data_IF_306306035777
#
_entry.id   IF_306306035777
#
_cell.length_a   1.000
_cell.length_b   1.000
_cell.length_c   1.000
_cell.angle_alpha   90.00
_cell.angle_beta   90.00
_cell.angle_gamma   90.00
#
_symmetry.space_group_name_H-M   'P 1'
#
loop_
_entity.id
_entity.type
_entity.pdbx_description
1 polymer ?
#
# COMPACT_ATOMS: atom_id res chain seq x y z
N UNK A 1 -31.85 -15.20 -10.26
CA UNK A 1 -30.77 -16.18 -10.66
C UNK A 1 -30.20 -16.31 -11.84
N UNK A 2 -30.35 -16.46 -13.21
CA UNK A 2 -29.71 -16.29 -14.00
C UNK A 2 -29.23 -14.83 -14.69
N UNK A 3 -30.09 -13.98 -13.87
CA UNK A 3 -29.80 -12.14 -14.31
C UNK A 3 -28.40 -11.68 -13.30
N UNK A 4 -28.47 -12.23 -12.05
CA UNK A 4 -27.03 -12.11 -10.72
C UNK A 4 -26.16 -12.86 -11.38
N UNK A 5 -26.01 -13.98 -12.05
CA UNK A 5 -25.27 -14.62 -12.46
C UNK A 5 -24.69 -13.75 -13.89
N UNK A 6 -25.29 -13.12 -15.09
CA UNK A 6 -24.91 -12.17 -15.55
C UNK A 6 -24.56 -11.20 -15.11
N UNK A 7 -24.76 -10.61 -14.32
CA UNK A 7 -24.74 -9.37 -14.03
C UNK A 7 -23.06 -9.10 -13.12
N UNK A 8 -22.89 -10.56 -12.19
CA UNK A 8 -21.78 -11.21 -11.89
C UNK A 8 -20.38 -11.16 -13.18
N UNK A 9 -20.58 -12.05 -14.24
CA UNK A 9 -19.98 -12.26 -15.26
C UNK A 9 -19.71 -10.63 -15.85
N UNK A 10 -20.67 -9.96 -15.90
CA UNK A 10 -20.15 -8.63 -16.68
C UNK A 10 -19.30 -7.71 -15.65
N UNK A 11 -19.71 -7.64 -14.14
CA UNK A 11 -19.03 -6.88 -13.38
C UNK A 11 -17.42 -7.78 -13.56
N UNK A 12 -17.05 -9.00 -13.33
CA UNK A 12 -15.79 -9.43 -13.42
C UNK A 12 -15.50 -9.22 -14.70
N UNK A 13 -16.28 -9.00 -15.82
CA UNK A 13 -15.33 -8.58 -16.58
C UNK A 13 -14.73 -7.25 -17.21
N UNK A 14 -15.44 -6.56 -16.28
CA UNK A 14 -15.12 -4.74 -16.06
C UNK A 14 -14.25 -5.02 -14.87
N UNK A 15 -14.16 -5.36 -13.59
CA UNK A 15 -13.41 -5.23 -12.91
C UNK A 15 -12.49 -5.85 -12.19
N UNK A 16 -12.09 -6.97 -12.54
CA UNK A 16 -11.16 -7.77 -13.02
C UNK A 16 -11.65 -9.14 -11.19
N UNK A 17 -11.26 -8.51 -9.88
CA UNK A 17 -12.06 -8.57 -8.64
C UNK A 17 -13.17 -7.79 -8.00
N UNK A 18 -13.71 -8.34 -7.26
CA UNK A 18 -15.12 -7.51 -6.77
C UNK A 18 -14.88 -8.16 -5.04
N UNK A 19 -15.21 -7.56 -4.38
CA UNK A 19 -15.47 -7.74 -3.11
C UNK A 19 -16.82 -8.15 -2.44
N UNK A 20 -17.11 -8.68 -1.39
CA UNK A 20 -18.41 -9.48 -1.11
C UNK A 20 -19.30 -7.97 -0.85
N UNK A 21 -18.87 -7.18 -0.95
CA UNK A 21 -19.95 -6.28 -1.06
C UNK A 21 -20.03 -5.55 -1.76
N UNK A 22 -19.26 -5.70 -2.82
CA UNK A 22 -19.77 -5.26 -4.23
C UNK A 22 -20.24 -5.94 -5.32
N UNK A 23 -20.31 -7.64 -4.62
CA UNK A 23 -21.51 -8.90 -5.16
C UNK A 23 -22.49 -8.23 -4.29
N UNK A 24 -22.69 -7.97 -3.43
CA UNK A 24 -24.20 -8.01 -2.81
C UNK A 24 -24.62 -6.55 -3.86
N UNK A 25 -24.11 -5.76 -3.70
CA UNK A 25 -24.58 -4.31 -4.67
C UNK A 25 -25.03 -4.63 -6.29
N UNK A 26 -24.22 -5.75 -6.58
CA UNK A 26 -24.34 -5.77 -8.34
C UNK A 26 -25.84 -6.56 -7.99
N UNK A 27 -25.73 -7.63 -7.41
CA UNK A 27 -26.99 -8.14 -7.47
C UNK A 27 -28.48 -6.79 -7.26
N UNK A 28 -28.17 -6.27 -6.06
CA UNK A 28 -29.44 -5.75 -6.30
C UNK A 28 -29.21 -4.08 -7.51
N UNK A 29 -28.21 -4.18 -8.11
CA UNK A 29 -28.28 -3.53 -9.49
C UNK A 29 -27.19 -2.45 -9.02
N UNK A 30 -26.43 -2.48 -8.14
CA UNK A 30 -25.41 -1.05 -7.99
C UNK A 30 -23.87 -1.56 -8.91
N UNK A 31 -23.92 -0.76 -9.52
CA UNK A 31 -22.16 -1.14 -10.12
C UNK A 31 -21.03 -1.08 -9.20
N UNK A 32 -19.89 -1.49 -8.71
CA UNK A 32 -18.24 -1.16 -8.05
C UNK A 32 -18.57 0.10 -8.54
N UNK A 33 -17.92 1.31 -7.11
CA UNK A 33 -17.36 2.19 -7.29
C UNK A 33 -15.63 2.66 -7.27
N UNK A 34 -15.40 2.54 -8.20
CA UNK A 34 -13.44 2.39 -8.51
C UNK A 34 -12.96 4.23 -8.03
N UNK A 35 -12.51 4.35 -6.99
CA UNK A 35 -11.85 5.60 -6.92
C UNK A 35 -10.87 5.78 -7.99
N UNK A 36 -10.78 6.18 -9.36
CA UNK A 36 -9.67 6.39 -10.26
C UNK A 36 -9.22 8.13 -9.28
N UNK A 37 -9.13 8.22 -8.74
CA UNK A 37 -8.65 9.65 -8.36
C UNK A 37 -7.46 9.39 -7.58
N UNK A 38 -6.57 9.82 -7.92
CA UNK A 38 -4.85 10.03 -7.50
C UNK A 38 -4.46 8.71 -6.64
N UNK A 39 -3.70 7.93 -7.23
CA UNK A 39 -2.59 7.44 -6.26
C UNK A 39 -1.98 8.46 -5.58
N UNK A 40 -2.17 9.24 -4.14
CA UNK A 40 -1.45 9.73 -4.19
C UNK A 40 -0.47 9.42 -3.30
N UNK A 41 1.17 9.99 -4.86
CA UNK A 41 1.95 9.13 -4.79
C UNK A 41 2.07 9.74 -3.45
N UNK A 42 2.79 8.88 -2.43
CA UNK A 42 3.35 8.69 -1.07
C UNK A 42 4.56 9.56 -0.88
N UNK A 43 4.77 10.67 -0.86
CA UNK A 43 5.59 11.81 -1.11
C UNK A 43 6.91 10.68 -0.41
N UNK A 44 7.75 10.22 -0.82
CA UNK A 44 8.91 9.40 -0.35
C UNK A 44 9.92 9.52 0.33
N UNK A 45 9.41 10.23 1.88
CA UNK A 45 10.47 10.27 2.75
C UNK A 45 11.56 9.04 2.23
N UNK A 46 12.57 9.48 2.06
CA UNK A 46 13.86 8.89 2.21
C UNK A 46 13.86 8.55 3.30
N UNK A 47 14.20 6.95 3.83
CA UNK A 47 14.31 6.51 5.13
C UNK A 47 15.87 6.46 5.15
N UNK A 48 16.56 7.06 4.39
CA UNK A 48 17.73 7.66 4.69
C UNK A 48 18.08 9.05 5.29
N UNK A 49 18.82 8.99 7.03
CA UNK A 49 19.04 10.00 6.69
C UNK A 49 20.36 10.92 5.88
N UNK A 50 19.87 11.98 6.05
CA UNK A 50 20.46 13.24 5.06
C UNK A 50 21.85 13.30 5.98
N UNK A 51 23.09 12.34 5.73
CA UNK A 51 24.30 12.56 6.38
C UNK A 51 25.34 13.72 6.38
N UNK A 52 25.47 15.09 7.78
CA UNK A 52 26.47 15.75 7.08
C UNK A 52 25.93 17.48 8.61
N UNK A 53 24.94 16.60 9.16
CA UNK A 53 25.05 17.85 10.48
C UNK A 53 26.42 17.21 11.50
N UNK A 54 27.81 17.76 10.86
CA UNK A 54 28.75 17.45 11.28
C UNK A 54 28.58 17.22 12.74
N UNK A 55 29.18 15.99 13.40
CA UNK A 55 29.46 15.88 15.00
C UNK A 55 30.27 17.51 15.66
N UNK A 56 30.00 17.58 16.76
CA UNK A 56 31.01 18.08 17.60
C UNK A 56 32.09 17.52 17.42
N UNK A 57 33.42 17.80 17.56
CA UNK A 57 34.40 17.05 18.10
C UNK A 57 34.55 16.85 19.37
N UNK A 58 34.56 16.25 20.54
CA UNK A 58 35.07 15.90 21.82
C UNK A 58 35.59 14.79 21.93
N UNK A 59 37.06 14.70 22.07
CA UNK A 59 38.31 13.52 22.70
C UNK A 59 37.69 12.91 23.49
N UNK A 60 37.78 11.56 23.27
CA UNK A 60 37.89 10.32 24.48
C UNK A 60 37.67 9.09 23.46
N UNK A 61 38.70 8.29 23.57
CA UNK A 61 38.58 6.38 23.81
C UNK A 61 38.35 5.80 22.71
N UNK A 62 39.20 5.27 21.87
CA UNK A 62 39.30 3.78 21.22
C UNK A 62 38.52 2.98 21.93
N UNK A 63 37.09 2.73 21.59
CA UNK A 63 36.84 1.53 21.41
C UNK A 63 36.72 0.05 20.50
N UNK A 64 37.80 -0.51 20.66
CA UNK A 64 38.25 -1.63 19.90
C UNK A 64 37.25 -3.16 20.60
N UNK A 65 36.47 -3.57 19.68
CA UNK A 65 35.78 -5.02 20.38
C UNK A 65 36.63 -5.81 20.36
N UNK A 66 36.83 -6.44 21.86
CA UNK A 66 37.44 -8.06 22.41
C UNK A 66 36.44 -9.25 21.93
N UNK A 67 37.04 -9.85 21.34
CA UNK A 67 36.60 -11.61 21.26
C UNK A 67 36.30 -12.00 23.02
N UNK A 68 35.20 -12.64 23.09
CA UNK A 68 34.69 -13.84 24.07
C UNK A 68 35.23 -14.56 23.64
N UNK A 69 36.00 -15.32 24.72
CA UNK A 69 36.32 -16.71 24.79
C UNK A 69 35.44 -17.54 25.96
#
# INVERSE_FOLDING_TARGET
>A
KRHELEALAHGLLEYETLTGEEIRNLMDGQPPIRDTGDTLTPVRGSAVPTAGRGRPRESGERLVPRPQS
#
